data_IF_429536425747
#
_entry.id   IF_429536425747
#
_cell.length_a   1.000
_cell.length_b   1.000
_cell.length_c   1.000
_cell.angle_alpha   90.00
_cell.angle_beta   90.00
_cell.angle_gamma   90.00
#
_symmetry.space_group_name_H-M   'P 1'
#
loop_
_entity.id
_entity.type
_entity.pdbx_description
1 polymer ?
#
# COMPACT_ATOMS: atom_id res chain seq x y z
N UNK A 1 3.79 -12.79 -6.05
CA UNK A 1 4.21 -12.03 -7.42
C UNK A 1 2.90 -10.95 -7.80
N UNK A 2 2.34 -11.93 -8.92
CA UNK A 2 1.22 -11.40 -9.38
C UNK A 2 0.11 -10.88 -8.62
N UNK A 3 -0.14 -10.56 -6.84
CA UNK A 3 -1.09 -10.28 -5.95
C UNK A 3 -0.44 -8.60 -5.24
N UNK A 4 0.93 -8.72 -5.15
CA UNK A 4 1.71 -7.15 -4.85
C UNK A 4 1.87 -6.24 -5.61
N UNK A 5 1.72 -7.10 -7.06
CA UNK A 5 1.81 -5.98 -8.74
C UNK A 5 0.53 -5.41 -8.62
N UNK A 6 -0.44 -6.07 -8.19
CA UNK A 6 -2.00 -5.60 -8.65
C UNK A 6 -2.42 -4.85 -7.26
N UNK A 7 -2.17 -5.24 -6.18
CA UNK A 7 -2.09 -4.14 -4.96
C UNK A 7 -1.49 -2.78 -5.36
N UNK A 8 -0.06 -2.80 -5.56
CA UNK A 8 0.75 -1.61 -6.16
C UNK A 8 -0.06 -0.53 -6.88
N UNK A 9 -0.78 -1.43 -8.27
CA UNK A 9 -1.51 -0.55 -9.12
C UNK A 9 -2.72 -0.32 -8.67
N UNK A 10 -3.08 -1.00 -7.56
CA UNK A 10 -4.40 0.04 -7.23
C UNK A 10 -3.86 1.00 -6.26
N UNK A 11 -2.89 0.67 -5.44
CA UNK A 11 -2.01 2.18 -4.58
C UNK A 11 -2.36 3.23 -5.39
N UNK A 12 -1.07 3.14 -6.68
CA UNK A 12 -1.07 4.65 -7.51
C UNK A 12 -2.38 4.72 -8.16
N UNK A 13 -3.51 3.77 -8.24
CA UNK A 13 -4.70 4.87 -8.55
C UNK A 13 -5.31 5.63 -7.50
N UNK A 14 -5.01 5.21 -6.54
CA UNK A 14 -5.91 6.18 -5.58
C UNK A 14 -4.84 7.40 -5.45
N UNK A 15 -3.22 6.87 -5.36
CA UNK A 15 -2.31 8.63 -5.62
C UNK A 15 -3.08 9.03 -6.48
N UNK A 16 -2.81 8.99 -7.72
CA UNK A 16 -3.02 9.65 -8.91
C UNK A 16 -4.19 10.90 -9.04
N UNK A 17 -5.14 10.00 -8.64
CA UNK A 17 -6.28 10.42 -8.43
C UNK A 17 -6.54 11.99 -7.13
N UNK A 18 -5.64 11.68 -6.06
CA UNK A 18 -5.49 12.65 -5.13
C UNK A 18 -5.13 13.69 -5.46
N UNK A 19 -4.21 13.82 -6.10
CA UNK A 19 -3.05 14.65 -6.65
C UNK A 19 -3.65 16.05 -7.09
N UNK A 20 -5.07 16.33 -7.63
CA UNK A 20 -5.99 17.47 -7.66
C UNK A 20 -6.29 18.38 -6.72
N UNK A 21 -6.22 17.94 -5.58
CA UNK A 21 -7.42 18.33 -4.50
C UNK A 21 -6.88 18.66 -2.82
N UNK A 22 -5.10 18.96 -2.72
CA UNK A 22 -5.11 18.72 -1.53
C UNK A 22 -5.20 20.56 -0.94
N UNK A 23 -6.56 21.03 -1.03
CA UNK A 23 -6.26 22.11 0.12
C UNK A 23 -6.15 22.70 1.17
N UNK A 24 -6.56 21.42 2.02
CA UNK A 24 -6.58 21.38 3.50
C UNK A 24 -5.64 20.31 4.49
N UNK A 25 -5.53 19.38 4.10
CA UNK A 25 -5.12 17.83 4.44
C UNK A 25 -4.01 17.73 4.44
N UNK A 26 -2.57 18.14 4.69
CA UNK A 26 -1.62 17.76 4.87
C UNK A 26 -0.67 17.28 3.56
N UNK A 27 -0.51 18.17 2.34
CA UNK A 27 -0.23 17.54 1.59
C UNK A 27 0.71 16.39 1.03
N UNK A 28 1.41 16.98 2.40
CA UNK A 28 3.49 16.81 2.47
C UNK A 28 2.67 15.08 3.11
N UNK A 29 1.97 14.79 3.54
CA UNK A 29 1.78 13.23 4.21
C UNK A 29 1.22 12.50 3.40
N UNK A 30 0.63 13.11 1.95
CA UNK A 30 0.32 12.25 1.22
C UNK A 30 1.31 11.80 -0.10
N UNK A 31 1.89 13.25 -0.34
CA UNK A 31 3.04 12.75 -1.17
C UNK A 31 4.01 11.81 -0.48
N UNK A 32 3.97 12.00 0.84
CA UNK A 32 5.66 10.99 1.52
C UNK A 32 4.55 9.35 1.40
N UNK A 33 3.56 9.22 1.23
CA UNK A 33 2.77 7.95 0.80
C UNK A 33 2.59 7.86 -0.67
N UNK A 34 3.22 8.47 -1.35
CA UNK A 34 3.31 8.27 -2.92
C UNK A 34 4.70 8.30 -3.25
N UNK A 35 5.40 8.72 -3.19
CA UNK A 35 7.25 8.28 -2.87
C UNK A 35 7.46 7.25 -2.26
N UNK A 36 6.93 6.59 -1.67
CA UNK A 36 7.14 5.20 -0.67
C UNK A 36 6.31 3.91 -1.54
N UNK A 37 5.25 4.60 -2.24
CA UNK A 37 4.56 3.67 -3.14
C UNK A 37 5.41 3.28 -4.31
N UNK A 38 5.66 4.57 -5.04
CA UNK A 38 6.71 4.78 -6.04
C UNK A 38 8.16 3.80 -5.77
N UNK A 39 8.69 4.12 -5.07
CA UNK A 39 9.96 3.24 -4.50
C UNK A 39 9.86 2.14 -3.92
N UNK A 40 8.48 1.55 -3.81
CA UNK A 40 8.36 -0.19 -3.23
C UNK A 40 8.30 -0.55 -4.74
N UNK A 41 7.41 0.48 -5.87
CA UNK A 41 7.23 -0.33 -7.40
C UNK A 41 8.70 -0.72 -7.36
N UNK A 42 9.95 0.09 -7.69
CA UNK A 42 10.97 -0.23 -8.09
C UNK A 42 11.43 -1.44 -7.50
N UNK A 43 11.47 -1.19 -6.04
CA UNK A 43 11.94 -2.74 -5.31
C UNK A 43 10.87 -3.98 -5.51
N UNK A 44 10.24 -3.59 -5.60
CA UNK A 44 9.55 -5.17 -6.22
C UNK A 44 10.01 -5.83 -7.39
N UNK A 45 10.25 -5.08 -8.30
CA UNK A 45 10.56 -5.39 -9.15
C UNK A 45 12.40 -5.60 -9.31
N UNK A 46 13.11 -5.82 -8.25
CA UNK A 46 14.43 -6.33 -7.71
C UNK A 46 14.44 -7.69 -6.61
N UNK A 47 15.56 -8.27 -7.10
CA UNK A 47 15.93 -9.47 -6.66
C UNK A 47 14.40 -9.71 -5.43
N UNK A 48 13.83 -10.68 -5.70
CA UNK A 48 12.56 -11.23 -4.50
C UNK A 48 13.20 -12.57 -3.70
N UNK A 49 14.28 -12.43 -2.79
CA UNK A 49 14.94 -13.12 -2.14
C UNK A 49 13.44 -12.96 -0.96
N UNK A 50 13.63 -14.51 -0.28
CA UNK A 50 12.46 -14.76 0.81
C UNK A 50 12.04 -13.00 2.32
N UNK A 51 13.82 -12.56 2.72
CA UNK A 51 14.14 -11.78 3.36
C UNK A 51 13.74 -10.38 2.93
N UNK A 52 14.08 -10.22 1.19
CA UNK A 52 13.27 -9.00 0.76
C UNK A 52 11.81 -8.81 0.38
N UNK A 53 11.47 -10.08 0.44
CA UNK A 53 9.86 -10.16 -0.15
C UNK A 53 8.76 -9.83 1.84
N UNK A 54 9.78 -10.32 2.84
CA UNK A 54 9.65 -9.71 4.17
C UNK A 54 9.18 -8.16 4.19
N UNK A 55 10.49 -7.59 3.36
CA UNK A 55 10.82 -6.42 3.43
C UNK A 55 9.55 -5.54 2.76
N UNK A 56 9.43 -6.12 1.86
CA UNK A 56 8.49 -5.75 0.41
C UNK A 56 7.08 -5.66 1.27
N UNK A 57 6.75 -6.85 1.76
CA UNK A 57 5.21 -6.74 2.58
C UNK A 57 5.39 -5.98 3.71
N UNK A 58 6.29 -5.60 4.64
CA UNK A 58 6.22 -4.68 5.65
C UNK A 58 5.94 -3.24 4.96
N UNK A 59 6.64 -2.91 4.14
CA UNK A 59 6.83 -1.45 2.67
C UNK A 59 4.92 -1.50 2.89
N UNK A 60 4.15 -2.51 1.81
CA UNK A 60 2.92 -2.56 1.66
C UNK A 60 2.65 -2.21 2.20
N UNK A 61 2.01 -2.81 3.57
CA UNK A 61 1.51 -2.38 4.68
C UNK A 61 1.44 -1.11 5.32
N UNK A 62 2.65 -0.43 5.40
CA UNK A 62 3.03 0.47 6.10
C UNK A 62 2.09 1.77 4.78
N UNK A 63 2.16 1.53 3.55
CA UNK A 63 1.50 2.59 2.85
C UNK A 63 0.37 2.36 2.39
N UNK A 64 -0.03 0.96 2.78
CA UNK A 64 -1.93 1.25 2.51
C UNK A 64 -2.31 1.46 3.96
N UNK A 65 -1.93 1.79 5.44
CA UNK A 65 -2.21 2.27 5.86
C UNK A 65 -2.03 4.06 6.07
N UNK A 66 -1.24 3.99 5.20
CA UNK A 66 -1.05 5.28 5.28
C UNK A 66 -1.94 6.41 4.24
N UNK A 67 -2.59 5.62 2.94
CA UNK A 67 -3.56 6.20 2.32
C UNK A 67 -4.87 5.94 2.90
N UNK A 68 -5.36 4.55 3.59
CA UNK A 68 -6.39 4.57 4.78
C UNK A 68 -6.40 5.84 5.58
N UNK A 69 -5.64 6.04 6.51
CA UNK A 69 -5.50 7.22 7.33
C UNK A 69 -5.23 8.56 6.60
N UNK A 70 -4.92 8.92 5.77
CA UNK A 70 -5.27 10.14 4.20
C UNK A 70 -6.83 9.88 4.07
N UNK A 71 -7.31 8.97 3.19
CA UNK A 71 -8.42 8.78 3.55
C UNK A 71 -9.65 8.91 3.87
N UNK A 72 -9.45 8.73 5.37
CA UNK A 72 -10.05 8.59 6.66
C UNK A 72 -10.25 9.87 7.09
N UNK A 73 -9.71 10.75 6.84
CA UNK A 73 -9.38 12.54 7.59
C UNK A 73 -9.47 13.43 6.93
N UNK A 74 -9.11 13.08 5.62
CA UNK A 74 -8.98 13.81 4.54
C UNK A 74 -9.83 13.68 3.10
N UNK A 75 -10.21 12.79 2.63
CA UNK A 75 -10.99 12.55 1.49
C UNK A 75 -12.48 13.06 2.19
N UNK A 76 -13.37 13.88 0.66
CA UNK A 76 -14.27 14.20 1.02
C UNK A 76 -15.64 12.75 1.02
N UNK A 77 -16.77 12.84 0.77
CA UNK A 77 -17.44 11.72 1.16
C UNK A 77 -17.48 10.82 -0.13
N UNK A 78 -17.54 11.33 -1.13
CA UNK A 78 -17.71 10.58 -1.93
C UNK A 78 -16.30 9.76 -2.60
N UNK A 79 -15.11 10.84 -2.34
CA UNK A 79 -13.79 10.41 -2.17
C UNK A 79 -13.35 8.82 -1.04
N UNK A 80 -13.90 9.12 0.00
CA UNK A 80 -14.23 7.90 0.75
C UNK A 80 -14.58 6.67 0.04
N UNK A 81 -15.99 6.74 -0.55
CA UNK A 81 -15.91 5.56 -0.80
C UNK A 81 -15.95 4.91 -2.43
N UNK A 82 -15.45 6.11 -2.58
CA UNK A 82 -14.89 5.37 -4.17
C UNK A 82 -13.14 4.99 -3.63
N UNK A 83 -12.34 5.40 -2.90
CA UNK A 83 -11.12 4.73 -2.29
C UNK A 83 -10.97 4.07 -1.47
N UNK A 84 -12.26 3.80 -0.77
CA UNK A 84 -12.04 2.80 0.03
C UNK A 84 -12.72 0.79 -0.09
N UNK A 85 -13.28 1.10 -1.66
CA UNK A 85 -12.91 -0.03 -1.98
C UNK A 85 -11.42 -0.89 -2.78
N UNK A 86 -10.94 0.37 -3.29
CA UNK A 86 -9.56 -0.01 -3.99
C UNK A 86 -8.76 -0.23 -2.58
N UNK A 87 -8.59 0.29 -1.12
CA UNK A 87 -8.03 0.35 -0.63
C UNK A 87 -8.04 -1.06 0.34
N UNK A 88 -9.36 -1.36 0.43
CA UNK A 88 -9.57 -2.50 0.95
C UNK A 88 -9.32 -4.11 -0.01
N UNK A 89 -9.42 -3.48 -1.46
CA UNK A 89 -8.87 -4.74 -2.15
C UNK A 89 -7.22 -4.84 -2.30
N UNK A 90 -6.65 -3.99 -2.09
CA UNK A 90 -5.22 -3.72 -1.95
C UNK A 90 -4.78 -4.12 -0.60
N UNK A 91 -5.70 -3.93 0.64
CA UNK A 91 -5.54 -4.30 2.07
C UNK A 91 -5.34 -6.15 1.61
N UNK A 92 -6.60 -6.97 0.61
CA UNK A 92 -6.73 -7.83 0.98
C UNK A 92 -5.67 -8.72 -0.01
N UNK A 93 -5.25 -8.08 -0.95
CA UNK A 93 -4.04 -9.10 -1.78
C UNK A 93 -2.65 -8.83 -1.39
N UNK A 94 -2.54 -7.77 -0.44
CA UNK A 94 -1.20 -8.07 0.32
C UNK A 94 -1.48 -8.33 1.13
N UNK A 95 -2.03 -9.12 2.14
CA UNK A 95 -2.17 -9.87 2.87
C UNK A 95 -2.20 -11.33 2.90
N UNK A 96 -2.95 -11.74 1.11
CA UNK A 96 -2.74 -13.26 1.13
C UNK A 96 -1.10 -13.03 0.22
N UNK A 97 -0.78 -12.23 -0.47
CA UNK A 97 0.80 -12.40 -0.73
C UNK A 97 1.48 -12.13 0.23
N UNK A 98 1.49 -12.04 1.68
CA UNK A 98 2.26 -11.66 2.39
C UNK A 98 2.27 -12.44 3.74
N UNK A 99 1.20 -13.12 3.97
CA UNK A 99 0.83 -13.67 5.24
C UNK A 99 1.33 -15.89 5.07
N UNK A 100 1.35 -15.85 3.93
CA UNK A 100 1.84 -17.47 3.88
C UNK A 100 3.35 -17.37 3.96
N UNK A 101 4.00 -16.31 3.96
CA UNK A 101 5.44 -16.09 4.83
C UNK A 101 5.94 -15.62 6.16
N UNK A 102 4.77 -14.51 6.52
CA UNK A 102 4.66 -14.11 8.17
C UNK A 102 4.58 -16.02 8.94
N UNK A 103 3.83 -16.36 8.42
CA UNK A 103 2.84 -17.65 9.25
C UNK A 103 4.37 -18.41 9.36
N UNK A 104 4.69 -18.86 8.39
CA UNK A 104 6.51 -19.88 8.23
C UNK A 104 7.01 -18.88 8.93
N UNK A 105 7.60 -17.48 8.94
CA UNK A 105 8.04 -16.83 9.80
C UNK A 105 8.05 -17.26 11.26
N UNK A 106 6.86 -16.79 11.95
CA UNK A 106 6.34 -17.51 12.92
C UNK A 106 6.49 -18.56 13.79
N UNK A 107 6.43 -19.72 12.61
CA UNK A 107 5.99 -21.19 12.84
C UNK A 107 7.77 -21.10 12.97
N UNK A 108 8.83 -20.95 12.18
CA UNK A 108 9.95 -20.95 11.99
C UNK A 108 10.88 -20.41 13.20
N UNK A 109 10.23 -19.60 14.22
CA UNK A 109 10.76 -19.16 15.39
C UNK A 109 10.39 -20.30 16.66
N UNK A 110 11.50 -21.00 16.60
CA UNK A 110 12.14 -22.13 17.08
C UNK A 110 13.43 -22.21 16.99
#
# INVERSE_FOLDING_TARGET
MRAVDISLALLLLVVAESHGQYQDCSASKVQQCENNIAALHVKVGLDQSPPRQLEVCSDLRKNINCLLNFTANCASFDQKTKYARALTQARKRAFDACEIQDAVHEYWKD
#
